data_IF_175268705427
#
_entry.id   IF_175268705427
#
_cell.length_a   1.000
_cell.length_b   1.000
_cell.length_c   1.000
_cell.angle_alpha   90.00
_cell.angle_beta   90.00
_cell.angle_gamma   90.00
#
_symmetry.space_group_name_H-M   'P 1'
#
loop_
_entity.id
_entity.type
_entity.pdbx_description
1 polymer ?
#
# COMPACT_ATOMS: atom_id res chain seq x y z
N UNK A 1 -4.52 -22.15 6.26
CA UNK A 1 -4.07 -23.29 5.30
C UNK A 1 -4.01 -22.67 3.84
N UNK A 2 -5.09 -22.05 3.35
CA UNK A 2 -5.55 -21.97 1.89
C UNK A 2 -4.00 -21.38 1.84
N UNK A 3 -3.94 -20.27 2.22
CA UNK A 3 -3.02 -19.33 1.77
C UNK A 3 -1.36 -19.62 2.04
N UNK A 4 -1.47 -20.29 3.25
CA UNK A 4 -0.13 -20.83 3.80
C UNK A 4 0.34 -22.08 2.33
N UNK A 5 -0.43 -22.25 2.03
CA UNK A 5 -0.30 -23.42 0.69
C UNK A 5 0.27 -22.74 -0.65
N UNK A 6 -0.34 -21.88 -1.11
CA UNK A 6 -0.13 -20.83 -2.23
C UNK A 6 1.26 -20.27 -1.70
N UNK A 7 1.52 -20.00 -0.51
CA UNK A 7 2.87 -19.33 -0.53
C UNK A 7 3.96 -20.72 -0.37
N UNK A 8 3.87 -21.58 -0.20
CA UNK A 8 4.55 -23.08 -0.61
C UNK A 8 4.77 -23.32 -2.02
N UNK A 9 3.79 -22.68 -2.96
CA UNK A 9 4.14 -22.79 -4.47
C UNK A 9 4.98 -21.82 -5.26
N UNK A 10 5.61 -22.21 -6.35
CA UNK A 10 6.42 -21.54 -7.02
C UNK A 10 5.04 -21.10 -7.58
N UNK A 11 5.53 -19.66 -8.17
CA UNK A 11 4.36 -18.50 -8.87
C UNK A 11 4.00 -19.01 -9.80
N UNK A 12 4.29 -20.13 -10.75
CA UNK A 12 3.05 -19.89 -11.81
C UNK A 12 2.33 -21.44 -11.15
N UNK A 13 2.88 -22.31 -10.01
CA UNK A 13 1.57 -23.11 -9.84
C UNK A 13 0.61 -22.68 -8.65
N UNK A 14 1.23 -21.65 -8.15
CA UNK A 14 -0.05 -20.79 -7.37
C UNK A 14 -1.17 -19.81 -8.15
N UNK A 15 -0.60 -19.39 -9.53
CA UNK A 15 -1.63 -18.97 -10.35
C UNK A 15 -2.46 -19.78 -10.94
N UNK A 16 -1.97 -21.16 -11.36
CA UNK A 16 -2.80 -22.61 -11.81
C UNK A 16 -3.68 -22.74 -10.78
N UNK A 17 -3.24 -22.69 -9.51
CA UNK A 17 -4.21 -22.94 -8.53
C UNK A 17 -5.45 -21.97 -8.41
N UNK A 18 -4.97 -20.39 -8.44
CA UNK A 18 -5.81 -19.48 -8.55
C UNK A 18 -7.17 -19.87 -9.83
N UNK A 19 -6.52 -19.72 -10.58
CA UNK A 19 -7.26 -20.11 -11.64
C UNK A 19 -8.39 -21.27 -12.07
N UNK A 20 -8.21 -22.08 -10.69
CA UNK A 20 -9.38 -22.85 -10.55
C UNK A 20 -10.50 -21.95 -9.88
N UNK A 21 -10.54 -20.72 -9.63
CA UNK A 21 -11.44 -20.07 -8.66
C UNK A 21 -11.96 -18.85 -9.49
N UNK A 22 -10.92 -18.51 -10.41
CA UNK A 22 -11.72 -17.47 -11.53
C UNK A 22 -10.08 -17.38 -12.51
N UNK A 23 -10.52 -17.62 -14.28
CA UNK A 23 -9.40 -17.49 -15.18
C UNK A 23 -8.60 -16.35 -15.35
N UNK A 24 -8.92 -15.56 -14.49
CA UNK A 24 -8.20 -14.05 -14.76
C UNK A 24 -6.89 -13.86 -13.69
N UNK A 25 -7.42 -14.67 -12.49
CA UNK A 25 -6.18 -14.89 -11.67
C UNK A 25 -5.25 -15.62 -12.26
N UNK A 26 -5.24 -16.76 -12.95
CA UNK A 26 -4.11 -17.08 -13.70
C UNK A 26 -3.48 -16.60 -14.63
N UNK A 27 -3.83 -15.25 -14.93
CA UNK A 27 -2.92 -14.95 -16.15
C UNK A 27 -1.87 -13.76 -15.36
N UNK A 28 -0.19 -13.77 -15.80
CA UNK A 28 0.17 -12.71 -15.51
C UNK A 28 -0.09 -11.45 -15.56
N UNK A 29 0.01 -10.66 -14.19
CA UNK A 29 -0.41 -8.96 -14.70
C UNK A 29 0.95 -8.51 -15.74
N UNK A 30 0.94 -7.69 -16.36
CA UNK A 30 2.47 -7.23 -17.23
C UNK A 30 2.54 -6.41 -15.74
N UNK A 31 3.98 -6.73 -15.83
CA UNK A 31 5.23 -5.34 -14.76
C UNK A 31 4.77 -3.93 -15.62
N UNK A 32 4.14 -3.16 -14.47
CA UNK A 32 4.30 -1.71 -14.85
C UNK A 32 5.18 -0.95 -13.98
N UNK A 33 5.80 0.24 -14.72
CA UNK A 33 6.77 1.41 -13.77
C UNK A 33 5.45 2.23 -13.67
N UNK A 34 5.47 3.20 -12.84
CA UNK A 34 4.52 4.46 -12.34
C UNK A 34 5.23 5.54 -12.08
N UNK A 35 6.90 5.46 -12.35
CA UNK A 35 8.08 6.17 -12.12
C UNK A 35 8.42 6.54 -14.13
N UNK A 36 8.10 6.36 -15.03
CA UNK A 36 8.49 6.24 -16.01
C UNK A 36 8.63 7.91 -16.60
N UNK A 37 7.80 8.92 -16.21
CA UNK A 37 7.27 10.11 -16.25
C UNK A 37 6.77 10.65 -14.99
N UNK A 38 7.51 11.65 -14.60
CA UNK A 38 7.31 12.33 -12.89
C UNK A 38 6.74 14.04 -13.12
N UNK A 39 6.33 14.25 -14.59
CA UNK A 39 6.05 15.40 -14.28
C UNK A 39 4.88 15.41 -14.30
N UNK A 40 4.06 16.28 -13.82
CA UNK A 40 2.96 16.52 -13.17
C UNK A 40 1.60 17.28 -14.18
N UNK A 41 2.40 17.90 -15.22
CA UNK A 41 1.56 18.90 -15.70
C UNK A 41 2.39 18.31 -17.15
N UNK A 42 1.75 17.46 -18.35
CA UNK A 42 1.88 17.23 -19.84
C UNK A 42 1.11 17.91 -20.67
N UNK A 43 1.52 18.85 -20.99
CA UNK A 43 0.44 19.74 -21.95
C UNK A 43 0.62 19.02 -23.82
N UNK A 44 1.76 18.45 -23.69
CA UNK A 44 1.43 17.16 -24.63
C UNK A 44 0.26 15.98 -25.18
N UNK A 45 -0.12 15.91 -23.80
CA UNK A 45 -1.11 14.68 -23.59
C UNK A 45 -2.25 15.03 -24.34
N UNK A 46 -3.00 14.29 -24.99
CA UNK A 46 -3.81 14.42 -26.00
C UNK A 46 -4.94 15.09 -25.34
N UNK A 47 -5.81 14.47 -24.07
CA UNK A 47 -6.95 14.19 -23.95
C UNK A 47 -6.35 15.05 -22.26
N UNK A 48 -5.72 15.43 -21.74
CA UNK A 48 -5.41 16.25 -20.06
C UNK A 48 -4.42 16.36 -19.80
N UNK A 49 -3.86 17.70 -19.52
CA UNK A 49 -2.32 17.68 -19.04
C UNK A 49 -1.99 17.36 -18.03
N UNK A 50 -2.77 16.80 -16.72
CA UNK A 50 -2.95 16.72 -15.34
C UNK A 50 -2.82 15.15 -15.44
N UNK A 51 -2.61 14.25 -16.35
CA UNK A 51 -3.14 12.61 -16.44
C UNK A 51 -2.14 12.38 -15.42
N UNK A 52 -1.26 11.99 -15.41
CA UNK A 52 -0.25 11.17 -14.71
C UNK A 52 -0.37 11.54 -13.29
N UNK A 53 -0.84 12.38 -12.85
CA UNK A 53 -1.54 12.73 -11.68
C UNK A 53 -3.08 12.02 -11.06
N UNK A 54 -3.76 12.09 -12.26
CA UNK A 54 -5.32 11.58 -11.90
C UNK A 54 -5.01 9.98 -12.07
N UNK A 55 -3.92 9.61 -12.96
CA UNK A 55 -3.52 8.03 -12.97
C UNK A 55 -2.93 7.85 -11.33
N UNK A 56 -2.50 8.41 -10.76
CA UNK A 56 -1.46 8.19 -9.44
C UNK A 56 -2.58 8.01 -8.68
N UNK A 57 -3.50 9.35 -8.37
CA UNK A 57 -4.85 9.34 -7.24
C UNK A 57 -6.19 8.37 -7.66
N UNK A 58 -5.87 8.17 -8.81
CA UNK A 58 -7.08 7.30 -9.03
C UNK A 58 -7.04 5.59 -9.24
N UNK A 59 -5.65 5.20 -8.95
CA UNK A 59 -5.00 3.55 -8.90
C UNK A 59 -5.47 3.03 -8.11
N UNK A 60 -5.58 1.37 -8.09
CA UNK A 60 -6.16 0.43 -7.41
C UNK A 60 -4.91 0.85 -5.37
N UNK A 61 -3.31 1.32 -5.92
CA UNK A 61 -2.70 1.34 -5.17
C UNK A 61 -3.17 2.31 -4.22
N UNK A 62 -3.49 3.96 -4.15
CA UNK A 62 -4.27 4.52 -3.48
C UNK A 62 -5.24 4.17 -2.60
N UNK A 63 -5.82 3.45 -2.93
CA UNK A 63 -6.94 2.80 -2.26
C UNK A 63 -6.49 1.89 -1.43
N UNK A 64 -5.63 0.62 -2.24
CA UNK A 64 -4.93 -0.19 -1.04
C UNK A 64 -3.87 0.63 0.16
N UNK A 65 -3.36 1.49 -0.32
CA UNK A 65 -2.42 2.41 0.85
C UNK A 65 -3.71 2.80 1.74
N UNK A 66 -4.12 3.65 1.54
CA UNK A 66 -5.68 4.46 2.31
C UNK A 66 -6.08 2.90 3.65
N UNK A 67 -6.61 2.03 2.80
CA UNK A 67 -7.13 1.50 3.66
C UNK A 67 -6.40 0.29 4.60
N UNK A 68 -5.25 -0.19 3.85
CA UNK A 68 -4.09 -0.81 4.55
C UNK A 68 -3.65 -0.11 5.58
N UNK A 69 -3.38 1.17 5.74
CA UNK A 69 -2.99 1.83 6.91
C UNK A 69 -3.93 2.19 8.08
N UNK A 70 -5.43 2.17 7.23
CA UNK A 70 -6.59 2.26 8.37
C UNK A 70 -6.94 1.19 8.97
N UNK A 71 -6.19 -0.03 8.12
CA UNK A 71 -6.66 -0.87 9.13
C UNK A 71 -5.15 -1.65 10.18
N UNK A 72 -3.90 -1.29 9.73
CA UNK A 72 -2.59 -0.91 10.03
C UNK A 72 -2.89 -1.12 11.66
N UNK A 73 -3.29 0.63 11.41
CA UNK A 73 -3.67 1.13 13.20
C UNK A 73 -4.35 0.59 13.63
N UNK A 74 -5.41 0.20 13.47
CA UNK A 74 -6.44 -0.24 13.91
C UNK A 74 -5.26 -1.54 14.60
N UNK A 75 -4.84 -2.67 14.26
CA UNK A 75 -4.68 -3.52 14.89
C UNK A 75 -3.15 -3.47 15.54
N UNK A 76 -2.13 -2.49 15.55
CA UNK A 76 -0.99 -1.93 16.15
C UNK A 76 -1.78 -1.34 17.82
N UNK A 77 -2.77 -0.15 17.35
CA UNK A 77 -3.54 0.79 18.04
C UNK A 77 -2.34 1.63 18.74
N UNK A 78 -1.21 1.68 18.04
CA UNK A 78 -0.63 3.06 18.34
C UNK A 78 -0.17 4.07 17.20
N UNK A 79 -0.44 4.77 17.82
CA UNK A 79 0.28 5.96 16.23
C UNK A 79 1.35 6.08 16.18
N UNK A 80 2.57 6.27 17.07
CA UNK A 80 4.10 6.29 17.20
C UNK A 80 4.41 5.11 15.96
N UNK A 81 3.96 3.75 16.48
CA UNK A 81 4.09 2.55 15.89
C UNK A 81 4.05 2.74 14.04
N UNK A 82 3.11 3.13 14.25
CA UNK A 82 1.70 3.17 12.95
C UNK A 82 2.70 4.14 12.01
N UNK A 83 2.89 5.24 12.26
CA UNK A 83 3.82 6.17 11.94
C UNK A 83 5.10 5.94 11.53
N UNK A 84 5.95 5.36 12.44
CA UNK A 84 7.51 4.47 12.07
C UNK A 84 7.11 3.37 10.79
N UNK A 85 6.23 2.99 11.17
CA UNK A 85 6.09 1.71 10.09
C UNK A 85 5.56 2.17 8.42
N UNK A 86 4.65 3.48 8.77
CA UNK A 86 4.54 3.97 7.39
C UNK A 86 5.80 4.52 6.93
N UNK A 87 7.02 5.53 7.60
CA UNK A 87 7.77 5.71 6.79
C UNK A 87 8.89 4.60 6.49
N UNK A 88 8.85 3.59 7.51
CA UNK A 88 9.77 2.46 6.88
C UNK A 88 9.67 1.91 5.41
N UNK A 89 8.65 1.59 5.79
CA UNK A 89 7.41 1.18 3.83
C UNK A 89 8.15 1.80 3.10
N UNK A 90 7.78 3.07 2.84
CA UNK A 90 8.56 4.00 2.13
C UNK A 90 9.93 4.19 1.70
N UNK A 91 10.54 4.00 2.94
CA UNK A 91 11.95 3.80 2.50
C UNK A 91 12.63 2.37 1.84
N UNK A 92 11.44 1.56 2.30
CA UNK A 92 11.50 0.10 1.28
C UNK A 92 11.28 0.33 0.09
N UNK A 93 9.85 0.99 -0.64
CA UNK A 93 9.88 0.42 -1.60
C UNK A 93 10.75 1.90 -2.37
N UNK A 94 11.13 2.68 -2.04
CA UNK A 94 12.51 3.17 -2.64
C UNK A 94 13.66 2.60 -3.04
N UNK A 95 13.82 1.38 -1.63
CA UNK A 95 14.98 0.76 -1.62
C UNK A 95 14.85 -0.38 -2.47
N UNK A 96 14.18 -0.89 -2.58
CA UNK A 96 13.82 -2.27 -3.27
C UNK A 96 13.03 -2.38 -4.59
N UNK A 97 12.73 -0.59 -5.29
CA UNK A 97 12.45 -0.34 -6.46
C UNK A 97 13.20 -1.33 -8.03
N UNK A 98 14.15 -0.77 -7.94
CA UNK A 98 15.45 -1.86 -9.00
C UNK A 98 14.53 -3.30 -8.79
N UNK A 99 14.40 -4.16 -7.88
CA UNK A 99 14.06 -5.47 -7.91
C UNK A 99 12.38 -6.21 -8.27
N UNK A 100 11.91 -4.75 -7.51
CA UNK A 100 10.15 -4.75 -7.80
C UNK A 100 9.62 -3.48 -8.80
N UNK A 101 9.92 -3.49 -10.18
CA UNK A 101 8.93 -2.25 -11.09
C UNK A 101 7.50 -1.76 -10.13
N UNK A 102 7.08 -2.49 -9.76
CA UNK A 102 5.70 -1.93 -9.37
C UNK A 102 6.05 -0.78 -7.97
N UNK A 103 6.99 -0.76 -7.69
CA UNK A 103 7.88 0.02 -6.26
C UNK A 103 8.59 1.16 -7.29
N UNK A 104 8.60 1.50 -8.29
CA UNK A 104 9.40 2.53 -9.13
C UNK A 104 8.36 3.72 -9.59
N UNK A 105 8.05 4.32 -8.52
CA UNK A 105 6.78 5.53 -8.47
C UNK A 105 7.96 6.54 -8.59
N UNK A 106 6.77 7.94 -9.03
CA UNK A 106 7.43 9.12 -9.01
C UNK A 106 8.10 9.58 -7.31
N UNK A 107 8.50 10.90 -7.00
CA UNK A 107 9.02 11.12 -5.72
C UNK A 107 8.09 11.90 -4.85
N UNK A 108 7.17 12.69 -5.63
CA UNK A 108 6.11 12.93 -5.47
C UNK A 108 4.90 11.71 -5.13
N UNK A 109 4.67 11.29 -5.87
CA UNK A 109 3.77 10.00 -5.33
C UNK A 109 4.11 9.50 -4.12
N UNK A 110 5.16 8.69 -3.49
CA UNK A 110 5.47 8.34 -2.12
C UNK A 110 5.30 9.46 -1.15
N UNK A 111 6.21 10.65 -1.94
CA UNK A 111 5.80 11.47 -0.15
C UNK A 111 4.86 12.03 -0.16
N UNK A 112 3.81 12.62 -1.00
CA UNK A 112 3.00 13.69 -0.98
C UNK A 112 1.59 12.64 -0.90
N UNK A 113 1.41 12.22 -2.24
CA UNK A 113 0.10 10.74 -2.38
C UNK A 113 0.09 9.89 -1.45
N UNK A 114 1.04 9.17 -1.12
CA UNK A 114 1.47 7.80 -0.51
C UNK A 114 1.41 8.15 1.31
N UNK A 115 2.75 8.85 1.81
CA UNK A 115 2.82 9.10 3.26
C UNK A 115 2.14 10.35 3.16
N UNK A 116 1.66 11.22 3.32
CA UNK A 116 1.17 12.44 3.39
C UNK A 116 -0.73 12.04 3.28
N UNK A 117 -0.44 11.87 2.04
CA UNK A 117 -1.93 11.26 1.77
C UNK A 117 -2.57 10.15 2.15
N UNK A 118 -2.59 8.93 1.70
CA UNK A 118 -3.15 7.88 2.22
C UNK A 118 -2.71 7.31 3.40
N UNK A 119 -1.44 7.25 3.53
CA UNK A 119 -1.16 6.34 4.57
C UNK A 119 -1.33 6.98 6.32
N UNK A 120 -1.28 9.07 6.20
CA UNK A 120 -1.32 9.80 7.24
C UNK A 120 -2.77 9.77 7.36
N UNK A 121 -3.67 9.83 6.72
CA UNK A 121 -5.26 9.84 6.75
C UNK A 121 -6.04 8.86 6.60
N UNK A 122 -5.35 7.62 6.32
CA UNK A 122 -5.53 5.72 6.60
C UNK A 122 -5.25 6.05 8.49
N UNK A 123 -4.48 6.39 8.77
CA UNK A 123 -3.77 6.12 10.18
C UNK A 123 -4.98 6.98 11.37
N UNK A 124 -5.34 8.08 10.59
CA UNK A 124 -5.65 9.35 10.94
C UNK A 124 -7.42 8.76 11.43
N UNK A 125 -8.13 8.08 10.30
CA UNK A 125 -9.23 7.45 9.93
C UNK A 125 -9.25 6.71 11.28
N UNK A 126 -7.96 5.82 11.48
CA UNK A 126 -8.08 4.26 12.11
C UNK A 126 -7.87 4.51 13.31
N UNK A 127 -7.14 5.76 13.47
CA UNK A 127 -7.39 6.34 15.07
C UNK A 127 -8.92 6.54 15.52
N UNK A 128 -9.60 7.37 14.66
CA UNK A 128 -10.58 7.81 14.92
C UNK A 128 -11.58 6.51 15.32
N UNK A 129 -11.57 5.65 14.52
CA UNK A 129 -12.02 4.40 14.50
C UNK A 129 -11.89 4.12 15.98
N UNK A 130 -10.55 3.81 16.31
CA UNK A 130 -9.85 2.97 17.59
C UNK A 130 -11.19 3.94 18.72
N UNK A 131 -11.00 5.23 18.55
CA UNK A 131 -11.35 5.65 20.07
C UNK A 131 -12.70 5.70 19.66
N UNK A 132 -13.96 5.60 18.79
CA UNK A 132 -15.46 5.50 19.06
C UNK A 132 -15.58 4.17 19.23
N UNK A 133 -14.83 2.86 18.88
CA UNK A 133 -14.79 1.66 19.64
C UNK A 133 -14.27 1.61 20.95
N UNK A 134 -13.94 2.48 21.67
CA UNK A 134 -13.05 2.39 23.21
C UNK A 134 -12.41 1.44 23.13
N UNK A 135 -11.62 1.08 22.01
CA UNK A 135 -10.60 -0.08 21.77
C UNK A 135 -9.36 0.56 22.95
N UNK A 136 -9.08 -0.43 23.38
CA UNK A 136 -7.48 -0.66 24.32
C UNK A 136 -6.45 -0.32 23.64
N UNK A 137 -5.83 0.36 24.32
CA UNK A 137 -4.75 0.74 23.66
C UNK A 137 -3.45 -0.39 24.12
N UNK A 138 -2.46 -0.50 22.93
CA UNK A 138 -1.82 -1.56 22.77
C UNK A 138 -0.38 -1.81 23.90
N UNK A 139 0.23 -2.17 25.22
CA UNK A 139 1.14 -2.08 25.68
C UNK A 139 2.17 -2.93 25.41
N UNK A 140 3.07 -2.38 24.86
CA UNK A 140 4.44 -2.94 24.05
C UNK A 140 5.12 -3.19 25.04
N UNK A 141 5.47 -2.70 25.84
CA UNK A 141 5.85 -3.13 27.40
C UNK A 141 5.36 -4.41 28.23
N UNK A 142 6.01 -5.35 28.65
CA UNK A 142 5.70 -6.16 29.26
C UNK A 142 5.56 -5.87 30.62
N UNK A 143 4.70 -5.94 31.15
CA UNK A 143 4.21 -5.83 32.69
C UNK A 143 3.98 -7.09 33.67
N UNK A 144 5.04 -7.54 34.22
CA UNK A 144 4.31 -9.00 35.20
C UNK A 144 3.04 -9.05 35.95
N UNK A 145 2.53 -7.18 36.01
CA UNK A 145 1.63 -7.05 37.24
C UNK A 145 0.37 -6.84 36.74
N UNK A 146 0.66 -7.02 35.08
CA UNK A 146 -1.41 -6.97 34.46
C UNK A 146 -1.25 -8.39 33.28
#
# INVERSE_FOLDING_TARGET
MFITYLLLLSPDKARQTLRMFDENLGVQLPERSYGEDCRLFTPEHPTNSMNNFYEAVFDCHFLAHFLGWWGKIMIMRDWYVAWACSIGFEICEITFRHWLPNFYECWWDHLFLDLFGCNLIGIILGHYTLNYFAAKKMTWVYDPKT
#
